data_IF_086393924029
#
_entry.id   IF_086393924029
#
_cell.length_a   1.000
_cell.length_b   1.000
_cell.length_c   1.000
_cell.angle_alpha   90.00
_cell.angle_beta   90.00
_cell.angle_gamma   90.00
#
_symmetry.space_group_name_H-M   'P 1'
#
loop_
_entity.id
_entity.type
_entity.pdbx_description
1 polymer ?
#
# COMPACT_ATOMS: atom_id res chain seq x y z
N UNK A 1 -38.63 17.92 22.20
CA UNK A 1 -38.40 16.56 22.18
C UNK A 1 -38.83 16.27 21.25
N UNK A 2 -38.08 15.50 19.81
CA UNK A 2 -38.25 14.74 18.86
C UNK A 2 -36.68 14.01 18.68
N UNK A 3 -36.44 13.36 19.18
CA UNK A 3 -35.45 12.47 18.77
C UNK A 3 -35.42 11.61 17.76
N UNK A 4 -34.20 12.58 16.97
CA UNK A 4 -33.82 11.32 15.37
C UNK A 4 -32.64 10.74 15.22
N UNK A 5 -33.40 9.31 15.22
CA UNK A 5 -32.43 8.27 15.14
C UNK A 5 -31.93 8.89 13.63
N UNK A 6 -30.07 8.71 13.42
CA UNK A 6 -29.99 9.04 12.19
C UNK A 6 -29.21 7.14 12.37
N UNK A 7 -29.53 6.72 11.13
CA UNK A 7 -29.79 5.31 10.34
C UNK A 7 -28.51 5.65 9.52
N UNK A 8 -28.46 4.51 9.62
CA UNK A 8 -26.86 3.64 8.74
C UNK A 8 -27.19 3.98 7.57
N UNK A 9 -26.20 4.70 6.73
CA UNK A 9 -26.08 5.28 5.19
C UNK A 9 -25.64 4.12 4.48
N UNK A 10 -26.38 3.06 4.17
CA UNK A 10 -25.98 2.25 2.95
C UNK A 10 -25.10 2.89 2.03
N UNK A 11 -23.54 2.64 1.41
CA UNK A 11 -22.99 3.08 0.67
C UNK A 11 -23.36 2.88 -0.54
N UNK A 12 -24.38 3.27 -1.39
CA UNK A 12 -24.64 2.49 -3.04
C UNK A 12 -23.81 3.55 -3.78
N UNK A 13 -22.41 3.18 -4.13
CA UNK A 13 -21.72 3.87 -4.97
C UNK A 13 -22.53 3.57 -6.90
N UNK A 14 -23.05 4.37 -7.44
CA UNK A 14 -23.50 4.76 -8.31
C UNK A 14 -22.28 4.33 -9.68
N UNK A 15 -22.27 3.46 -10.43
CA UNK A 15 -20.97 3.50 -11.15
C UNK A 15 -21.49 3.74 -12.59
N UNK A 16 -20.99 4.28 -13.42
CA UNK A 16 -21.67 5.11 -14.25
C UNK A 16 -21.55 4.07 -15.26
N UNK A 17 -21.98 3.39 -16.31
CA UNK A 17 -21.67 2.33 -16.49
C UNK A 17 -22.05 2.82 -18.12
N UNK A 18 -20.26 2.48 -18.73
CA UNK A 18 -20.17 2.24 -20.17
C UNK A 18 -19.97 0.99 -20.34
N UNK A 19 -20.84 0.62 -21.50
CA UNK A 19 -20.65 -1.16 -22.08
C UNK A 19 -19.60 -0.30 -23.63
N UNK A 20 -18.44 -1.47 -23.36
CA UNK A 20 -18.22 -2.50 -24.79
C UNK A 20 -17.70 -3.32 -24.15
N UNK A 21 -18.18 -4.67 -24.95
CA UNK A 21 -18.32 -5.99 -24.73
C UNK A 21 -17.14 -6.60 -25.33
N UNK A 22 -16.22 -7.00 -24.42
CA UNK A 22 -15.17 -7.93 -24.95
C UNK A 22 -15.71 -9.51 -23.87
N UNK A 23 -15.79 -10.24 -24.78
CA UNK A 23 -16.15 -11.31 -24.51
C UNK A 23 -15.14 -11.94 -23.96
N UNK A 24 -14.45 -12.27 -22.26
CA UNK A 24 -13.50 -13.23 -21.95
C UNK A 24 -14.18 -14.28 -21.63
N UNK A 25 -13.64 -15.40 -22.11
CA UNK A 25 -14.59 -16.94 -21.56
C UNK A 25 -13.50 -17.21 -19.89
N UNK A 26 -14.73 -16.86 -19.29
CA UNK A 26 -14.74 -17.12 -17.76
C UNK A 26 -15.19 -18.47 -17.50
N UNK A 27 -13.87 -19.58 -17.66
CA UNK A 27 -14.01 -20.47 -16.54
C UNK A 27 -14.77 -20.20 -15.51
N UNK A 28 -16.16 -20.55 -14.99
CA UNK A 28 -16.52 -20.39 -13.39
C UNK A 28 -15.91 -21.94 -12.87
N UNK A 29 -14.92 -21.86 -12.10
CA UNK A 29 -14.41 -22.26 -10.68
C UNK A 29 -16.01 -21.64 -10.13
N UNK A 30 -16.41 -22.94 -9.74
CA UNK A 30 -17.26 -23.39 -8.63
C UNK A 30 -16.84 -23.19 -7.40
N UNK A 31 -16.62 -21.94 -6.99
CA UNK A 31 -16.15 -21.84 -5.35
C UNK A 31 -17.02 -22.41 -4.03
N UNK A 32 -16.67 -23.47 -3.88
CA UNK A 32 -17.26 -24.45 -2.49
C UNK A 32 -16.95 -23.11 -1.54
N UNK A 33 -18.62 -22.88 -1.10
CA UNK A 33 -18.65 -22.15 -0.06
C UNK A 33 -17.46 -22.07 1.41
N UNK A 34 -17.00 -21.38 1.43
CA UNK A 34 -16.32 -21.18 2.88
C UNK A 34 -17.18 -21.69 3.82
N UNK A 35 -17.66 -22.90 4.52
CA UNK A 35 -18.99 -23.14 5.47
C UNK A 35 -17.40 -22.82 7.22
N UNK A 36 -17.56 -21.43 7.59
CA UNK A 36 -16.93 -20.84 8.59
C UNK A 36 -17.06 -22.43 10.12
N UNK A 37 -15.93 -22.88 10.22
CA UNK A 37 -16.43 -23.77 11.21
C UNK A 37 -17.15 -23.60 12.80
N UNK A 38 -18.64 -23.87 12.63
CA UNK A 38 -19.62 -23.55 13.79
C UNK A 38 -18.56 -24.66 15.17
N UNK A 39 -17.74 -24.15 15.93
CA UNK A 39 -17.94 -24.09 17.40
C UNK A 39 -16.53 -23.43 17.80
N UNK A 40 -16.67 -22.57 18.76
CA UNK A 40 -15.57 -22.46 19.62
C UNK A 40 -14.99 -23.42 20.34
N UNK A 41 -14.08 -23.65 19.76
CA UNK A 41 -13.07 -24.47 20.05
C UNK A 41 -11.93 -23.55 21.41
N UNK A 42 -12.11 -24.10 22.52
CA UNK A 42 -11.02 -23.48 23.36
C UNK A 42 -9.32 -23.61 22.64
N UNK A 43 -8.55 -22.38 23.41
CA UNK A 43 -7.22 -22.53 23.29
C UNK A 43 -6.67 -23.59 23.69
N UNK A 44 -5.54 -24.04 22.93
CA UNK A 44 -4.91 -25.10 23.36
C UNK A 44 -3.86 -25.09 24.05
N UNK A 45 -4.67 -25.06 26.05
CA UNK A 45 -3.59 -25.10 27.03
C UNK A 45 -2.38 -25.76 26.86
N UNK A 46 -1.99 -26.82 26.30
CA UNK A 46 -0.60 -27.28 25.83
C UNK A 46 0.49 -26.28 24.94
N UNK A 47 -0.41 -25.94 23.84
CA UNK A 47 0.11 -25.03 23.10
C UNK A 47 0.90 -23.68 23.64
N UNK A 48 -0.16 -23.04 24.78
CA UNK A 48 0.43 -21.80 26.16
C UNK A 48 1.50 -21.99 26.16
N UNK A 49 1.41 -23.79 27.12
CA UNK A 49 2.85 -23.86 27.89
C UNK A 49 3.67 -24.22 27.06
N UNK A 50 3.51 -25.14 25.72
CA UNK A 50 4.82 -24.87 24.71
C UNK A 50 5.08 -24.22 24.35
N UNK A 51 4.77 -22.70 24.41
CA UNK A 51 4.65 -21.20 23.92
C UNK A 51 5.87 -20.66 24.78
N UNK A 52 5.85 -20.99 25.90
CA UNK A 52 6.25 -20.06 27.52
C UNK A 52 7.57 -20.78 27.36
N UNK A 53 7.45 -22.23 27.37
CA UNK A 53 8.71 -23.18 27.99
C UNK A 53 9.99 -23.19 26.36
N UNK A 54 9.52 -22.75 25.21
CA UNK A 54 10.33 -22.56 24.04
C UNK A 54 11.05 -20.81 24.46
N UNK A 55 10.24 -20.07 24.86
CA UNK A 55 10.60 -18.72 24.36
C UNK A 55 11.34 -18.45 26.06
N UNK A 56 10.78 -18.89 26.70
CA UNK A 56 12.19 -18.96 28.13
C UNK A 56 13.36 -19.84 28.06
N UNK A 57 13.12 -21.05 27.51
CA UNK A 57 14.49 -21.87 27.39
C UNK A 57 15.09 -21.50 26.37
N UNK A 58 14.62 -20.87 25.25
CA UNK A 58 15.42 -20.74 23.63
C UNK A 58 17.16 -19.94 24.09
N UNK A 59 17.91 -20.55 23.44
CA UNK A 59 19.49 -20.14 23.95
C UNK A 59 19.36 -19.05 23.14
N UNK A 60 20.79 -18.25 23.25
CA UNK A 60 20.95 -17.26 22.65
C UNK A 60 19.94 -15.61 22.25
N UNK A 61 18.78 -16.10 22.84
CA UNK A 61 17.78 -15.22 23.16
C UNK A 61 17.44 -14.50 24.23
N UNK A 62 18.22 -13.04 24.01
CA UNK A 62 17.95 -12.27 24.86
C UNK A 62 16.47 -11.39 25.22
N UNK A 63 15.66 -12.30 26.16
CA UNK A 63 14.39 -12.21 26.54
C UNK A 63 14.06 -10.69 26.78
N UNK A 64 14.76 -9.34 27.31
CA UNK A 64 15.02 -8.41 27.38
C UNK A 64 14.51 -7.36 26.21
N UNK A 65 15.35 -8.31 25.12
CA UNK A 65 15.37 -7.75 23.90
C UNK A 65 13.91 -8.55 22.83
N UNK A 66 13.51 -9.15 23.18
CA UNK A 66 12.41 -9.96 22.52
C UNK A 66 11.25 -9.43 23.34
N UNK A 67 9.66 -9.27 22.02
CA UNK A 67 8.47 -9.06 21.79
C UNK A 67 7.82 -10.42 21.25
N UNK A 68 7.05 -10.81 22.02
CA UNK A 68 6.17 -12.09 21.07
C UNK A 68 5.08 -11.85 21.81
N UNK A 69 3.74 -11.95 20.76
CA UNK A 69 2.44 -12.45 20.85
C UNK A 69 1.84 -12.91 20.00
N UNK A 70 0.91 -14.01 20.59
CA UNK A 70 0.02 -14.70 19.87
C UNK A 70 -1.46 -14.95 20.18
N UNK A 71 -2.09 -14.86 18.97
CA UNK A 71 -3.80 -14.46 19.22
C UNK A 71 -4.47 -15.66 18.56
N UNK A 72 -5.43 -16.49 18.88
CA UNK A 72 -5.95 -17.70 18.51
C UNK A 72 -7.32 -16.51 17.77
N UNK A 73 -6.69 -16.78 16.59
CA UNK A 73 -8.63 -16.04 15.71
C UNK A 73 -9.65 -16.69 15.66
N UNK A 74 -9.35 -18.13 15.64
CA UNK A 74 -10.39 -18.75 15.73
C UNK A 74 -11.43 -18.98 17.07
N UNK A 75 -10.71 -18.83 18.31
CA UNK A 75 -11.23 -19.28 19.56
C UNK A 75 -11.59 -17.61 20.02
N UNK A 76 -11.06 -16.64 19.58
CA UNK A 76 -10.77 -15.42 19.96
C UNK A 76 -10.32 -14.62 21.58
N UNK A 77 -8.87 -16.00 21.57
CA UNK A 77 -8.32 -15.94 22.85
C UNK A 77 -6.89 -15.48 22.78
N UNK A 78 -6.21 -15.13 23.65
CA UNK A 78 -4.88 -14.76 24.06
C UNK A 78 -4.42 -15.90 24.14
N UNK A 79 -3.16 -16.88 23.38
CA UNK A 79 -2.80 -17.95 23.52
C UNK A 79 -1.49 -17.61 24.09
N UNK A 80 -0.45 -16.36 23.66
CA UNK A 80 0.34 -16.18 24.16
C UNK A 80 1.60 -14.68 24.32
N UNK A 81 1.82 -13.96 25.72
CA UNK A 81 2.52 -13.14 25.51
C UNK A 81 3.82 -12.68 25.90
N UNK A 82 4.40 -12.04 25.17
CA UNK A 82 5.85 -11.83 26.60
C UNK A 82 6.70 -10.77 25.46
N UNK A 83 6.31 -9.66 26.79
CA UNK A 83 6.77 -8.13 26.56
C UNK A 83 6.00 -7.56 25.26
N UNK A 84 4.73 -7.89 25.28
CA UNK A 84 3.95 -7.62 23.86
C UNK A 84 3.35 -6.53 23.78
N UNK A 85 3.40 -5.59 24.74
CA UNK A 85 3.28 -4.06 24.92
C UNK A 85 4.19 -3.29 24.91
N UNK A 86 5.68 -3.94 24.80
CA UNK A 86 6.74 -3.19 24.92
C UNK A 86 6.45 -2.56 23.48
N UNK A 87 6.92 -1.28 23.27
CA UNK A 87 7.23 -0.44 21.42
C UNK A 87 8.90 -1.16 21.22
N UNK A 88 8.89 -1.45 19.92
CA UNK A 88 10.04 -2.24 19.65
C UNK A 88 10.17 -1.74 18.13
N UNK A 89 11.26 -1.50 17.09
CA UNK A 89 11.57 -1.16 15.75
C UNK A 89 10.66 -2.51 15.21
N UNK A 90 9.41 -2.19 14.30
CA UNK A 90 8.83 -3.18 13.51
C UNK A 90 9.62 -3.60 12.21
N UNK A 91 10.66 -2.77 11.60
CA UNK A 91 11.15 -2.90 10.26
C UNK A 91 10.66 -2.88 9.73
N UNK A 92 10.37 -3.85 8.09
CA UNK A 92 9.62 -4.10 7.42
C UNK A 92 8.58 -4.12 7.54
N UNK A 93 7.87 -5.06 8.98
CA UNK A 93 6.53 -5.18 9.32
C UNK A 93 5.39 -4.26 9.26
N UNK A 94 6.19 -2.87 9.20
CA UNK A 94 5.57 -1.56 9.03
C UNK A 94 4.53 -1.83 8.18
N UNK A 95 5.08 -2.26 6.67
CA UNK A 95 4.31 -2.43 5.34
C UNK A 95 3.22 -3.43 5.86
N UNK A 96 2.62 -4.08 7.06
CA UNK A 96 1.40 -4.55 6.92
C UNK A 96 0.57 -3.21 7.51
N UNK A 97 0.57 -2.44 8.40
CA UNK A 97 -0.02 -1.14 8.36
C UNK A 97 -0.01 -0.02 7.19
N UNK A 98 0.74 -0.03 6.23
CA UNK A 98 0.65 0.63 5.01
C UNK A 98 -0.17 -0.03 4.00
N UNK A 99 -0.59 -1.14 3.91
CA UNK A 99 -1.28 -2.40 2.81
C UNK A 99 -2.68 -1.99 3.37
N UNK A 100 -2.58 -2.20 5.34
CA UNK A 100 -4.08 -2.13 5.69
C UNK A 100 -4.71 -0.45 5.14
N UNK A 101 -3.94 0.47 5.55
CA UNK A 101 -4.39 1.74 5.48
C UNK A 101 -5.08 2.01 4.34
N UNK A 102 -4.08 1.60 2.85
CA UNK A 102 -4.06 1.99 1.99
C UNK A 102 -5.28 0.91 1.21
N UNK A 103 -5.54 -0.29 1.47
CA UNK A 103 -6.00 -0.95 0.96
C UNK A 103 -7.84 -0.66 1.76
N UNK A 104 -8.20 0.08 2.67
CA UNK A 104 -9.16 0.55 3.83
C UNK A 104 -9.62 2.19 2.99
N UNK A 105 -8.30 3.14 2.84
CA UNK A 105 -9.34 4.40 2.25
C UNK A 105 -9.37 4.27 0.68
N UNK A 106 -8.59 3.52 0.15
CA UNK A 106 -8.45 3.61 -1.37
C UNK A 106 -9.43 2.36 -1.48
N UNK A 107 -9.79 1.18 -0.88
CA UNK A 107 -10.15 0.11 -1.54
C UNK A 107 -9.42 -1.18 -2.44
N UNK A 108 -9.81 -2.20 -2.54
CA UNK A 108 -9.18 -3.31 -3.05
C UNK A 108 -9.20 -3.07 -4.84
N UNK A 109 -9.84 -2.37 -5.36
CA UNK A 109 -10.32 -1.97 -6.84
C UNK A 109 -9.62 -0.60 -7.44
N UNK A 110 -9.10 -0.02 -6.05
CA UNK A 110 -8.02 1.27 -6.96
C UNK A 110 -7.33 0.93 -7.64
N UNK A 111 -7.37 2.15 -8.88
CA UNK A 111 -6.26 1.97 -9.68
C UNK A 111 -5.64 3.36 -9.64
N UNK A 112 -4.54 3.42 -9.92
CA UNK A 112 -3.88 4.15 -10.64
C UNK A 112 -3.85 4.96 -11.63
N UNK A 113 -3.98 5.96 -12.03
CA UNK A 113 -4.76 6.67 -13.06
C UNK A 113 -3.78 7.72 -14.03
N UNK A 114 -3.00 7.61 -15.52
CA UNK A 114 -2.11 8.37 -15.16
C UNK A 114 -2.76 8.63 -17.15
N UNK A 115 -3.05 9.54 -17.13
CA UNK A 115 -3.63 9.74 -18.70
C UNK A 115 -3.21 11.29 -19.38
N UNK A 116 -3.06 11.27 -20.57
CA UNK A 116 -2.65 12.44 -21.60
C UNK A 116 -4.29 12.61 -22.15
N UNK A 117 -4.87 13.90 -21.75
CA UNK A 117 -6.24 14.52 -21.78
C UNK A 117 -6.00 15.88 -23.19
N UNK A 118 -6.93 15.98 -24.24
CA UNK A 118 -6.61 16.80 -25.05
C UNK A 118 -8.25 17.30 -25.39
N UNK A 119 -7.90 18.85 -25.42
CA UNK A 119 -9.13 19.93 -25.51
C UNK A 119 -8.63 20.49 -27.39
N UNK A 120 -9.56 21.00 -27.92
CA UNK A 120 -9.49 21.64 -29.09
C UNK A 120 -9.69 20.75 -30.14
N UNK A 121 -9.11 21.35 -31.17
CA UNK A 121 -9.08 20.40 -32.59
C UNK A 121 -7.63 20.92 -33.14
N UNK A 122 -7.66 19.50 -33.60
CA UNK A 122 -6.17 19.32 -34.53
C UNK A 122 -6.52 19.91 -36.12
N UNK A 123 -5.63 20.44 -36.68
CA UNK A 123 -5.72 21.04 -38.21
C UNK A 123 -4.51 21.03 -38.69
N UNK A 124 -4.36 20.33 -39.91
CA UNK A 124 -2.60 20.04 -40.38
C UNK A 124 -1.66 19.68 -39.72
N UNK A 125 -1.86 18.71 -38.82
CA UNK A 125 -0.34 18.51 -37.89
C UNK A 125 -0.79 19.44 -36.80
N UNK A 126 -1.59 20.74 -36.24
CA UNK A 126 -1.41 21.49 -35.39
C UNK A 126 -2.84 21.06 -34.65
N UNK A 127 -2.29 20.88 -33.47
CA UNK A 127 -3.04 20.50 -32.26
C UNK A 127 -3.51 22.28 -31.75
N UNK A 128 -4.70 22.85 -31.96
CA UNK A 128 -4.99 24.61 -31.47
C UNK A 128 -5.97 23.92 -30.32
N UNK A 129 -5.60 24.02 -29.13
CA UNK A 129 -5.63 23.70 -27.88
C UNK A 129 -4.79 23.22 -26.94
N UNK A 130 -5.00 22.71 -25.79
CA UNK A 130 -4.58 22.08 -24.80
C UNK A 130 -4.59 20.92 -24.76
N UNK A 131 -3.35 20.23 -23.85
CA UNK A 131 -2.87 19.03 -23.62
C UNK A 131 -3.01 19.01 -21.86
N UNK A 132 -3.45 18.05 -21.49
CA UNK A 132 -3.70 17.71 -20.04
C UNK A 132 -2.87 16.46 -19.67
N UNK A 133 -1.49 16.57 -18.90
CA UNK A 133 -0.55 15.90 -18.65
C UNK A 133 -1.10 15.38 -17.29
N UNK A 134 -2.33 14.61 -17.33
CA UNK A 134 -2.76 14.16 -15.96
C UNK A 134 -2.31 12.84 -15.27
N UNK A 135 -1.35 12.84 -14.08
CA UNK A 135 -0.93 11.93 -13.55
C UNK A 135 -0.82 11.65 -11.96
N UNK A 136 -1.48 10.62 -11.49
CA UNK A 136 -1.28 10.25 -9.97
C UNK A 136 -0.20 9.55 -9.99
N UNK A 137 0.52 8.82 -8.74
CA UNK A 137 1.70 8.77 -8.44
C UNK A 137 2.10 7.43 -8.14
N UNK A 138 2.00 7.13 -9.73
CA UNK A 138 1.96 5.28 -9.61
C UNK A 138 3.54 5.09 -10.50
N UNK A 139 3.63 4.00 -9.33
CA UNK A 139 5.05 3.70 -9.22
C UNK A 139 5.41 2.78 -10.19
N UNK A 140 4.34 2.35 -11.15
CA UNK A 140 5.03 1.70 -12.64
C UNK A 140 4.69 2.42 -13.81
N UNK A 141 4.84 3.53 -13.58
CA UNK A 141 4.46 4.66 -14.94
C UNK A 141 5.85 4.39 -15.29
N UNK A 142 5.76 3.86 -16.64
CA UNK A 142 7.31 3.32 -17.27
C UNK A 142 7.87 4.78 -17.98
N UNK A 143 7.24 4.99 -19.00
CA UNK A 143 7.62 6.60 -19.25
C UNK A 143 6.42 7.21 -20.55
N UNK A 144 6.97 8.83 -20.83
CA UNK A 144 6.28 9.07 -22.01
C UNK A 144 5.79 8.82 -22.90
N UNK A 145 6.27 7.55 -23.66
CA UNK A 145 6.22 7.19 -25.23
C UNK A 145 4.73 7.08 -25.30
N UNK A 146 4.33 6.27 -24.78
CA UNK A 146 2.78 5.71 -24.88
C UNK A 146 2.24 7.51 -25.33
N UNK A 147 2.33 7.98 -24.92
CA UNK A 147 1.08 9.35 -24.54
C UNK A 147 1.51 10.07 -25.30
N UNK A 148 2.90 9.86 -26.43
CA UNK A 148 3.59 10.87 -27.72
C UNK A 148 3.58 10.21 -28.35
N UNK A 149 3.30 8.71 -28.49
CA UNK A 149 2.76 8.19 -29.56
C UNK A 149 1.54 7.85 -30.50
N UNK A 150 0.76 8.45 -28.75
CA UNK A 150 -0.84 8.90 -29.10
C UNK A 150 -0.98 9.98 -29.56
N UNK A 151 -0.37 11.04 -29.33
CA UNK A 151 -0.56 12.13 -30.38
C UNK A 151 0.24 11.68 -32.28
N UNK A 152 1.53 11.39 -32.14
CA UNK A 152 1.52 10.98 -33.31
C UNK A 152 0.58 10.14 -34.04
N UNK A 153 -0.07 9.22 -33.67
CA UNK A 153 -1.47 8.13 -34.20
C UNK A 153 -2.62 9.04 -34.52
N UNK A 154 -2.55 10.23 -33.56
CA UNK A 154 -3.66 11.73 -33.81
C UNK A 154 -3.23 12.62 -35.11
N UNK A 155 -2.00 11.86 -35.52
CA UNK A 155 -1.45 13.19 -36.51
C UNK A 155 -0.73 14.75 -36.20
N UNK A 156 -0.55 14.25 -34.81
CA UNK A 156 -0.44 16.27 -34.36
C UNK A 156 1.23 15.98 -34.12
N UNK A 157 1.84 17.20 -35.06
CA UNK A 157 3.07 17.10 -34.82
C UNK A 157 3.92 18.54 -34.57
N UNK A 158 2.12 19.22 -34.31
CA UNK A 158 2.66 20.95 -33.47
C UNK A 158 1.44 21.04 -32.13
N UNK A 159 1.51 21.53 -31.03
CA UNK A 159 1.03 21.77 -30.28
C UNK A 159 0.57 23.71 -30.32
N UNK A 160 -0.17 24.44 -30.52
CA UNK A 160 -0.48 25.74 -30.01
C UNK A 160 -1.33 25.97 -29.23
N UNK A 161 -1.01 26.16 -27.90
CA UNK A 161 -1.58 26.06 -26.75
C UNK A 161 -1.08 25.97 -25.62
N UNK A 162 -1.85 25.42 -24.58
CA UNK A 162 -1.27 25.52 -23.21
C UNK A 162 -0.64 23.80 -23.37
N UNK A 163 0.23 23.50 -22.48
CA UNK A 163 0.23 22.19 -21.73
C UNK A 163 0.35 22.47 -20.26
N UNK A 164 -0.91 21.21 -19.89
CA UNK A 164 -1.19 21.41 -18.44
C UNK A 164 -0.67 20.37 -17.80
N UNK A 165 0.55 20.63 -16.31
CA UNK A 165 0.56 19.50 -15.74
C UNK A 165 -0.41 19.66 -14.50
N UNK A 166 -1.02 17.98 -14.49
CA UNK A 166 -1.75 17.87 -13.51
C UNK A 166 -1.51 16.66 -12.38
N UNK A 167 -0.08 16.99 -11.52
CA UNK A 167 0.70 16.16 -10.71
C UNK A 167 -0.40 15.95 -9.73
N UNK A 168 -0.24 14.66 -8.90
CA UNK A 168 -0.81 14.05 -7.59
C UNK A 168 0.30 14.64 -6.97
N UNK A 169 1.89 14.72 -6.92
CA UNK A 169 2.62 14.67 -6.27
C UNK A 169 3.58 16.07 -6.94
N UNK A 170 4.25 16.84 -6.16
CA UNK A 170 5.13 17.80 -6.98
C UNK A 170 6.28 17.54 -6.51
N UNK A 171 6.61 17.58 -5.14
CA UNK A 171 8.00 16.70 -4.18
C UNK A 171 8.72 15.34 -4.56
N UNK A 172 9.68 15.23 -4.74
CA UNK A 172 10.56 13.94 -5.13
C UNK A 172 10.40 13.15 -4.03
N UNK A 173 9.95 11.91 -4.01
CA UNK A 173 10.22 11.16 -2.89
C UNK A 173 11.41 10.94 -2.01
N UNK A 174 10.99 11.33 -0.45
CA UNK A 174 12.61 10.57 0.49
C UNK A 174 12.34 9.75 1.74
N UNK A 175 13.29 9.49 1.73
CA UNK A 175 13.46 8.46 2.69
C UNK A 175 13.23 9.36 4.21
N UNK A 176 12.62 8.94 5.15
CA UNK A 176 13.10 9.15 6.53
C UNK A 176 14.49 9.85 6.90
N UNK A 177 14.46 10.86 7.61
CA UNK A 177 15.95 11.07 7.76
C UNK A 177 16.80 10.46 8.96
N UNK A 178 15.76 9.52 9.79
CA UNK A 178 16.28 8.49 10.31
C UNK A 178 16.98 7.31 9.97
N UNK A 179 16.20 6.72 8.74
CA UNK A 179 16.84 5.73 7.54
C UNK A 179 18.05 6.03 6.88
N UNK A 180 18.91 5.23 6.72
CA UNK A 180 20.44 5.05 6.03
C UNK A 180 20.17 5.54 4.93
N UNK A 181 21.10 6.76 4.70
CA UNK A 181 21.28 7.73 3.10
C UNK A 181 21.45 6.91 1.65
N UNK A 182 21.46 5.35 1.68
CA UNK A 182 21.32 4.75 0.51
C UNK A 182 20.45 3.80 0.74
N UNK A 183 19.55 3.14 1.72
CA UNK A 183 18.84 2.72 1.74
C UNK A 183 17.46 2.73 0.21
N UNK A 184 17.52 4.06 0.24
CA UNK A 184 16.51 4.68 -1.20
C UNK A 184 17.40 5.10 -2.39
N UNK A 185 17.72 4.33 -2.93
CA UNK A 185 18.43 5.01 -4.06
C UNK A 185 17.86 5.57 -5.38
N UNK A 186 18.30 7.00 -5.44
CA UNK A 186 17.65 8.41 -6.34
C UNK A 186 17.07 7.61 -7.39
N UNK A 187 18.06 7.00 -8.24
CA UNK A 187 18.26 6.21 -9.68
C UNK A 187 16.96 4.83 -9.58
N UNK A 188 16.64 4.36 -8.41
CA UNK A 188 15.55 3.18 -8.28
C UNK A 188 14.27 4.21 -8.18
N UNK A 189 14.60 5.24 -7.65
CA UNK A 189 12.28 5.67 -7.65
C UNK A 189 12.17 6.15 -8.81
N UNK A 190 10.38 5.61 -8.97
CA UNK A 190 9.96 6.10 -10.01
C UNK A 190 9.60 7.07 -10.53
N UNK A 191 9.83 7.08 -11.90
CA UNK A 191 9.57 8.63 -12.62
C UNK A 191 8.59 9.39 -12.16
N UNK A 192 7.38 8.97 -11.24
CA UNK A 192 6.50 10.07 -11.36
C UNK A 192 6.73 10.49 -9.54
N UNK A 193 7.60 9.81 -9.22
CA UNK A 193 8.15 10.03 -7.83
C UNK A 193 9.47 10.92 -7.52
N UNK A 194 9.77 11.72 -9.10
CA UNK A 194 10.99 11.85 -9.26
C UNK A 194 11.05 13.79 -9.15
N UNK A 195 9.43 14.10 -8.57
CA UNK A 195 9.12 15.58 -8.69
C UNK A 195 8.72 16.41 -9.90
N UNK A 196 7.54 17.68 -10.17
CA UNK A 196 7.20 17.55 -10.78
C UNK A 196 8.74 18.64 -12.01
N UNK A 197 9.39 18.91 -11.33
CA UNK A 197 10.73 19.90 -13.15
C UNK A 197 11.04 18.43 -13.14
N UNK A 198 11.32 17.17 -12.82
CA UNK A 198 11.58 16.22 -13.61
C UNK A 198 10.70 15.46 -14.56
N UNK A 199 9.56 15.51 -14.14
CA UNK A 199 8.14 14.86 -15.33
C UNK A 199 8.62 15.27 -16.14
N UNK A 200 8.30 16.64 -15.97
CA UNK A 200 8.23 17.89 -16.50
C UNK A 200 8.97 17.90 -18.07
N UNK A 201 10.52 17.20 -17.52
CA UNK A 201 11.28 18.01 -18.65
C UNK A 201 11.53 16.34 -19.12
N UNK A 202 11.01 15.30 -18.80
CA UNK A 202 11.16 14.29 -19.65
C UNK A 202 9.83 13.82 -20.42
N UNK A 203 8.80 14.15 -19.78
CA UNK A 203 7.51 14.48 -21.01
C UNK A 203 7.78 15.20 -22.55
N UNK A 204 8.40 16.57 -22.05
CA UNK A 204 9.05 17.77 -22.84
C UNK A 204 10.11 17.04 -23.97
N UNK A 205 10.98 16.63 -23.17
CA UNK A 205 12.35 15.14 -24.00
C UNK A 205 11.42 14.42 -24.73
N UNK A 206 10.67 13.41 -24.44
CA UNK A 206 9.47 12.63 -25.09
C UNK A 206 8.91 13.04 -26.29
N UNK A 207 8.17 14.47 -26.11
CA UNK A 207 7.77 15.13 -27.22
C UNK A 207 8.97 15.77 -28.49
N UNK A 208 10.07 15.91 -27.61
CA UNK A 208 11.08 16.50 -29.07
C UNK A 208 11.59 15.46 -29.46
N UNK A 209 11.80 14.38 -28.94
CA UNK A 209 12.17 12.86 -29.34
C UNK A 209 11.53 12.86 -31.02
N UNK A 210 9.97 12.87 -30.54
CA UNK A 210 9.02 12.19 -31.59
C UNK A 210 9.23 13.59 -32.60
N UNK A 211 9.98 14.39 -32.47
CA UNK A 211 10.04 16.18 -33.51
C UNK A 211 8.71 16.76 -33.25
N UNK A 212 7.97 16.39 -32.16
CA UNK A 212 6.31 17.28 -31.93
C UNK A 212 7.20 18.58 -31.27
N UNK A 213 6.67 19.91 -31.72
CA UNK A 213 7.09 20.89 -31.26
C UNK A 213 5.84 21.87 -30.18
N UNK A 214 5.99 22.71 -29.93
CA UNK A 214 4.76 23.35 -28.86
C UNK A 214 4.90 25.05 -28.50
N UNK A 215 4.29 25.54 -29.22
CA UNK A 215 4.30 27.13 -28.65
C UNK A 215 3.07 27.74 -27.55
N UNK A 216 3.39 27.99 -26.60
CA UNK A 216 2.59 28.70 -25.42
C UNK A 216 1.70 29.21 -25.86
N UNK A 217 0.25 28.95 -25.90
CA UNK A 217 -0.39 30.22 -26.29
C UNK A 217 -1.74 30.05 -25.60
N UNK A 218 -1.89 31.07 -24.41
CA UNK A 218 -2.24 31.28 -23.17
C UNK A 218 -4.32 31.38 -24.02
N UNK A 219 -4.29 32.16 -25.01
CA UNK A 219 -5.91 32.34 -25.54
C UNK A 219 -6.04 31.10 -25.97
N UNK A 220 -5.71 30.11 -26.08
CA UNK A 220 -5.77 28.36 -26.38
C UNK A 220 -5.55 27.44 -25.45
N UNK A 221 -5.29 27.98 -23.94
CA UNK A 221 -5.52 27.58 -22.71
C UNK A 221 -6.72 27.14 -22.69
N UNK A 222 -6.88 25.96 -22.01
CA UNK A 222 -8.64 25.41 -21.49
C UNK A 222 -9.38 26.01 -21.06
N UNK A 223 -10.74 26.51 -21.37
CA UNK A 223 -11.43 27.26 -21.37
C UNK A 223 -12.08 28.24 -19.53
N UNK A 224 -11.63 26.23 -18.81
CA UNK A 224 -12.08 26.76 -17.59
C UNK A 224 -10.72 27.08 -16.89
N UNK A 225 -9.36 26.77 -17.08
CA UNK A 225 -8.35 26.89 -16.86
C UNK A 225 -7.36 28.72 -17.07
N UNK A 226 -8.33 29.33 -17.64
CA UNK A 226 -7.89 30.67 -18.40
C UNK A 226 -8.02 31.68 -17.15
N UNK A 227 -6.58 32.17 -16.56
CA UNK A 227 -6.68 32.94 -15.93
C UNK A 227 -7.18 32.63 -14.31
N UNK A 228 -6.53 31.54 -14.13
CA UNK A 228 -6.70 30.60 -12.53
C UNK A 228 -4.88 30.40 -12.74
N UNK A 229 -4.17 30.95 -11.32
CA UNK A 229 -3.29 30.14 -10.83
C UNK A 229 -3.59 29.35 -9.35
N UNK A 230 -2.87 28.06 -9.25
CA UNK A 230 -2.93 26.94 -8.89
C UNK A 230 -2.31 27.56 -7.28
N UNK A 231 -1.51 28.59 -7.20
CA UNK A 231 -0.76 29.95 -6.21
C UNK A 231 -1.83 30.27 -5.69
N UNK A 232 -2.45 30.92 -6.39
CA UNK A 232 -3.59 31.87 -5.64
C UNK A 232 -4.96 31.76 -5.08
N UNK A 233 -5.72 30.89 -6.04
CA UNK A 233 -6.59 29.80 -5.40
C UNK A 233 -6.60 28.38 -5.76
N UNK A 234 -5.87 27.79 -4.77
CA UNK A 234 -5.73 26.55 -5.15
C UNK A 234 -7.09 25.29 -5.02
N UNK A 235 -8.46 25.94 -4.48
CA UNK A 235 -9.43 24.89 -4.52
C UNK A 235 -10.14 25.55 -5.41
N UNK A 236 -10.61 26.75 -6.29
CA UNK A 236 -10.95 26.98 -7.86
C UNK A 236 -10.01 26.62 -8.54
N UNK A 237 -8.88 26.50 -8.62
CA UNK A 237 -7.86 25.54 -9.19
C UNK A 237 -8.18 24.07 -9.66
N UNK A 238 -8.59 23.41 -8.92
CA UNK A 238 -8.88 22.07 -8.58
C UNK A 238 -10.08 21.69 -9.12
N UNK A 239 -10.60 22.51 -8.84
CA UNK A 239 -12.15 22.27 -9.38
C UNK A 239 -12.16 22.33 -11.09
N UNK A 240 -11.97 23.79 -11.80
CA UNK A 240 -11.46 24.09 -12.54
C UNK A 240 -11.07 22.79 -14.02
N UNK A 241 -9.76 22.63 -12.89
CA UNK A 241 -9.46 21.38 -13.75
C UNK A 241 -9.45 19.88 -13.63
N UNK A 242 -10.27 19.81 -12.45
CA UNK A 242 -11.59 18.80 -12.59
C UNK A 242 -12.80 18.89 -13.86
N UNK A 243 -13.25 19.51 -14.22
CA UNK A 243 -14.26 20.16 -15.38
C UNK A 243 -13.21 19.69 -16.47
N UNK A 244 -12.12 20.80 -16.69
CA UNK A 244 -11.13 20.68 -17.64
C UNK A 244 -10.80 19.06 -17.86
N UNK A 245 -10.41 18.52 -17.47
CA UNK A 245 -10.34 16.99 -17.76
C UNK A 245 -12.01 16.52 -18.05
N UNK A 246 -12.94 16.55 -17.53
CA UNK A 246 -14.45 15.76 -17.88
C UNK A 246 -14.71 16.44 -19.27
N UNK A 247 -14.33 17.15 -19.88
CA UNK A 247 -14.78 17.68 -21.23
C UNK A 247 -13.48 17.67 -22.31
N UNK A 248 -12.41 17.00 -22.04
CA UNK A 248 -11.21 16.75 -22.50
C UNK A 248 -11.38 15.45 -23.27
N UNK A 249 -11.17 14.89 -24.44
CA UNK A 249 -10.83 13.49 -25.24
C UNK A 249 -9.39 13.09 -24.35
N UNK A 250 -9.68 11.83 -24.25
CA UNK A 250 -8.51 11.04 -23.61
C UNK A 250 -7.80 10.19 -24.70
N UNK A 251 -6.22 10.79 -24.92
CA UNK A 251 -6.06 10.05 -26.19
C UNK A 251 -4.55 9.06 -25.67
N UNK A 252 -4.47 8.97 -24.53
CA UNK A 252 -3.67 8.01 -23.98
C UNK A 252 -4.02 7.44 -22.25
N UNK A 253 -4.07 6.29 -21.90
CA UNK A 253 -4.37 6.45 -20.76
C UNK A 253 -3.46 5.11 -20.41
N UNK A 254 -2.81 5.12 -18.90
CA UNK A 254 -2.35 3.86 -18.29
C UNK A 254 -2.61 3.26 -16.88
N UNK A 255 -2.90 2.28 -16.45
CA UNK A 255 -3.45 2.23 -14.95
C UNK A 255 -2.64 1.05 -14.84
N UNK A 256 -2.87 0.79 -13.32
CA UNK A 256 -1.76 0.00 -12.72
C UNK A 256 -2.92 -0.08 -10.92
N UNK A 257 -3.05 -1.55 -11.00
CA UNK A 257 -4.34 -1.71 -9.91
C UNK A 257 -3.05 -1.62 -8.58
N UNK A 258 -3.80 -0.55 -6.81
CA UNK A 258 -3.06 -0.82 -6.10
C UNK A 258 -2.80 -2.74 -5.54
N UNK A 259 -3.16 -3.41 -5.53
CA UNK A 259 -2.88 -4.73 -5.62
C UNK A 259 -1.52 -5.10 -6.01
N UNK A 260 -1.75 -4.70 -7.83
CA UNK A 260 -0.34 -5.59 -8.07
C UNK A 260 1.33 -4.33 -7.52
N UNK A 261 0.83 -3.13 -7.15
CA UNK A 261 1.64 -2.52 -6.19
C UNK A 261 2.02 -3.38 -4.95
N UNK A 262 0.94 -3.39 -4.13
CA UNK A 262 1.01 -4.12 -2.91
C UNK A 262 1.95 -5.64 -2.64
N UNK A 263 2.02 -6.12 -3.89
CA UNK A 263 2.50 -7.40 -4.25
C UNK A 263 3.83 -7.49 -4.33
N UNK A 264 4.89 -6.62 -4.74
CA UNK A 264 6.06 -6.48 -4.23
C UNK A 264 6.43 -6.29 -2.71
N UNK A 265 5.75 -4.92 -2.49
CA UNK A 265 5.61 -4.63 -1.07
C UNK A 265 5.73 -5.48 -0.06
N UNK A 266 4.75 -6.51 -0.05
CA UNK A 266 4.48 -7.36 0.78
C UNK A 266 5.15 -8.69 0.46
N UNK A 267 5.60 -9.19 -0.52
CA UNK A 267 6.08 -10.59 -0.79
C UNK A 267 7.27 -10.40 -1.01
N UNK A 268 7.97 -9.18 -1.43
CA UNK A 268 9.71 -9.07 -1.40
C UNK A 268 10.05 -7.72 -0.63
N UNK A 269 9.30 -7.30 -0.08
CA UNK A 269 9.62 -6.38 0.66
C UNK A 269 10.27 -4.95 0.63
N UNK A 270 9.81 -4.60 -0.99
CA UNK A 270 10.49 -3.13 -1.35
C UNK A 270 9.95 -2.01 -0.65
N UNK A 271 10.77 -1.19 -0.35
CA UNK A 271 10.82 -0.28 0.50
C UNK A 271 10.37 1.12 -0.51
N UNK A 272 10.99 1.18 -1.86
CA UNK A 272 10.70 2.12 -2.32
C UNK A 272 8.74 2.28 -2.97
N UNK A 273 8.19 1.08 -3.19
CA UNK A 273 6.80 0.89 -3.87
C UNK A 273 6.16 0.97 -2.15
N UNK A 274 6.75 0.72 -1.17
CA UNK A 274 6.08 0.67 -0.13
C UNK A 274 5.99 2.32 0.88
N UNK A 275 6.85 3.56 0.28
CA UNK A 275 6.98 4.26 0.16
C UNK A 275 6.06 5.34 -0.55
N UNK A 276 5.76 4.47 -2.04
CA UNK A 276 5.24 5.59 -2.72
C UNK A 276 3.61 4.97 -2.84
N UNK A 277 3.58 3.63 -2.50
CA UNK A 277 2.02 3.35 -1.76
C UNK A 277 1.73 4.32 -0.44
N UNK A 278 2.30 4.88 0.73
CA UNK A 278 2.37 5.67 1.68
C UNK A 278 1.81 6.66 1.38
N UNK A 279 2.53 7.51 0.50
CA UNK A 279 2.33 8.98 0.23
C UNK A 279 1.29 8.90 -0.87
N UNK A 280 1.11 8.42 -1.25
CA UNK A 280 -0.46 8.11 -2.49
C UNK A 280 -1.90 7.75 -1.55
N UNK A 281 -1.54 7.39 -0.77
CA UNK A 281 -3.23 7.35 0.61
C UNK A 281 -3.69 8.76 0.13
N UNK A 282 -2.27 9.53 1.11
CA UNK A 282 -3.13 10.95 1.22
C UNK A 282 -3.40 11.61 -0.02
N UNK A 283 -2.62 11.46 -1.15
CA UNK A 283 -3.17 12.33 -2.49
C UNK A 283 -4.21 11.61 -3.13
N UNK A 284 -4.31 10.72 -2.81
CA UNK A 284 -5.68 10.02 -3.58
C UNK A 284 -6.82 9.86 -2.71
N UNK A 285 -6.88 10.16 -1.45
CA UNK A 285 -7.62 10.79 -0.77
C UNK A 285 -8.15 12.29 -0.95
N UNK A 286 -7.27 13.05 -0.81
CA UNK A 286 -7.53 14.55 -1.04
C UNK A 286 -7.76 14.86 -2.40
N UNK A 287 -7.79 13.88 -3.42
CA UNK A 287 -8.15 14.41 -4.79
C UNK A 287 -9.57 13.94 -5.14
N UNK A 288 -10.42 13.55 -4.58
CA UNK A 288 -11.88 12.81 -3.87
C UNK A 288 -12.44 13.59 -2.78
N UNK A 289 -11.71 14.08 -2.05
CA UNK A 289 -12.23 14.80 -0.72
C UNK A 289 -12.16 16.27 -0.78
N UNK A 290 -11.03 16.51 -1.29
CA UNK A 290 -10.67 18.02 -1.31
C UNK A 290 -10.29 18.50 0.14
N UNK A 291 -10.69 17.70 1.01
CA UNK A 291 -9.70 18.30 2.66
C UNK A 291 -8.56 18.29 2.99
N UNK A 292 -7.59 18.34 2.40
CA UNK A 292 -5.89 18.52 2.75
C UNK A 292 -5.37 17.43 3.26
N UNK A 293 -5.77 16.18 3.34
CA UNK A 293 -5.49 15.03 4.43
C UNK A 293 -4.11 14.54 3.97
N UNK A 294 -3.47 14.36 5.36
CA UNK A 294 -2.30 13.71 5.03
C UNK A 294 -2.44 11.98 5.37
N UNK A 295 -1.42 11.57 4.65
CA UNK A 295 -1.02 9.84 4.94
C UNK A 295 -1.15 9.75 6.65
N UNK A 296 -0.69 10.45 7.35
CA UNK A 296 -0.29 10.47 8.58
C UNK A 296 -2.05 10.67 9.45
N UNK A 297 -2.26 11.76 9.28
CA UNK A 297 -3.90 11.95 9.22
C UNK A 297 -4.50 10.59 9.43
N UNK A 298 -4.54 10.20 7.89
CA UNK A 298 -5.64 9.07 7.57
C UNK A 298 -5.24 7.54 8.39
N UNK A 299 -3.72 7.80 8.37
CA UNK A 299 -3.11 6.54 9.79
C UNK A 299 -4.11 6.76 10.59
N UNK A 300 -3.87 7.95 11.78
CA UNK A 300 -4.45 7.91 12.92
C UNK A 300 -5.64 8.00 12.72
N UNK A 301 -6.84 8.34 11.57
CA UNK A 301 -8.27 7.96 11.70
C UNK A 301 -8.36 6.56 11.61
N UNK A 302 -7.82 5.52 11.11
CA UNK A 302 -7.95 4.10 10.86
C UNK A 302 -7.78 3.77 11.83
N UNK A 303 -6.34 4.18 13.31
CA UNK A 303 -6.28 3.17 14.40
C UNK A 303 -7.16 3.50 15.07
N UNK A 304 -7.66 4.92 14.61
CA UNK A 304 -9.05 5.41 16.25
C UNK A 304 -10.76 4.75 15.67
N UNK A 305 -10.77 4.84 14.61
CA UNK A 305 -11.75 4.93 14.15
C UNK A 305 -12.10 3.16 13.90
N UNK A 306 -11.58 2.90 13.54
CA UNK A 306 -11.79 1.88 12.28
C UNK A 306 -10.86 0.05 13.48
N UNK A 307 -10.07 0.22 13.66
CA UNK A 307 -8.66 -0.39 14.83
C UNK A 307 -9.55 -0.30 16.43
N UNK A 308 -10.40 0.91 16.72
CA UNK A 308 -10.35 1.24 18.17
C UNK A 308 -9.15 1.31 18.54
N UNK A 309 -7.97 1.43 18.66
CA UNK A 309 -6.81 0.99 19.71
C UNK A 309 -7.21 2.12 20.96
N UNK A 310 -6.62 1.52 21.48
CA UNK A 310 -7.12 2.57 22.99
C UNK A 310 -6.15 3.79 23.22
N UNK A 311 -6.82 5.14 23.42
CA UNK A 311 -5.58 5.98 23.22
C UNK A 311 -4.44 5.87 24.10
N UNK A 312 -4.17 4.73 25.11
CA UNK A 312 -2.94 4.65 25.98
C UNK A 312 -1.79 3.65 25.39
N UNK A 313 -2.20 2.88 24.43
CA UNK A 313 -1.87 2.14 23.64
C UNK A 313 -1.51 2.88 22.59
N UNK A 314 -2.17 3.67 22.03
CA UNK A 314 -2.21 4.67 20.90
C UNK A 314 -0.60 5.10 20.93
N UNK A 315 -0.39 6.13 21.89
CA UNK A 315 0.48 6.90 22.43
C UNK A 315 1.84 6.20 22.34
N UNK A 316 2.11 4.65 22.54
CA UNK A 316 3.31 4.05 22.36
C UNK A 316 3.53 3.79 20.94
N UNK A 317 2.89 4.06 20.26
CA UNK A 317 3.04 3.48 18.37
C UNK A 317 3.87 4.68 18.14
N UNK A 318 4.79 4.98 16.97
CA UNK A 318 5.15 5.59 16.27
C UNK A 318 5.00 5.24 14.85
N UNK A 319 4.36 5.79 14.04
CA UNK A 319 4.41 5.52 12.45
C UNK A 319 5.39 6.78 11.73
N UNK A 320 6.53 6.67 10.88
CA UNK A 320 7.66 7.76 10.66
C UNK A 320 7.78 7.64 8.60
N UNK A 321 7.05 6.47 9.01
CA UNK A 321 7.37 5.97 7.12
C UNK A 321 7.15 5.00 6.87
N UNK A 322 6.45 4.61 5.50
CA UNK A 322 5.64 3.16 4.50
C UNK A 322 6.26 2.30 4.73
N UNK A 323 7.87 1.81 4.82
CA UNK A 323 8.35 1.30 4.55
C UNK A 323 8.96 0.38 5.61
N UNK A 324 9.22 0.88 6.83
CA UNK A 324 9.75 0.09 8.41
C UNK A 324 11.18 0.64 8.08
N UNK A 325 11.92 1.16 7.11
CA UNK A 325 13.22 1.79 7.10
C UNK A 325 13.50 2.62 8.06
N UNK A 326 12.81 3.80 8.80
CA UNK A 326 12.72 4.58 9.83
C UNK A 326 13.18 3.81 11.11
N UNK A 327 14.29 3.55 12.03
CA UNK A 327 14.06 3.39 13.15
C UNK A 327 13.24 4.05 14.11
N UNK A 328 13.09 5.14 13.85
CA UNK A 328 12.34 5.85 14.55
C UNK A 328 10.60 4.54 14.66
N UNK A 329 10.06 3.90 13.80
CA UNK A 329 9.12 3.20 14.66
C UNK A 329 9.09 2.80 15.16
N UNK A 330 7.89 2.99 15.83
CA UNK A 330 7.58 2.14 17.34
C UNK A 330 6.31 1.41 16.97
N UNK A 331 6.24 -0.11 17.11
CA UNK A 331 4.94 -0.44 17.28
C UNK A 331 5.19 -1.94 18.41
N UNK A 332 4.23 -2.46 19.20
CA UNK A 332 4.11 -3.39 20.05
C UNK A 332 4.03 -4.88 19.49
N UNK A 333 4.25 -6.06 19.35
CA UNK A 333 3.83 -7.28 19.36
C UNK A 333 1.72 -7.35 19.09
N UNK A 334 1.80 -6.86 20.45
CA UNK A 334 0.17 -6.79 20.57
C UNK A 334 -0.31 -5.92 19.01
N UNK A 335 0.18 -4.88 18.70
CA UNK A 335 -0.82 -3.89 18.32
C UNK A 335 -0.54 -4.64 16.61
N UNK A 336 0.50 -5.17 16.47
CA UNK A 336 0.57 -6.01 14.99
C UNK A 336 -0.42 -7.11 14.63
N UNK A 337 -0.24 -7.96 15.95
CA UNK A 337 -1.61 -8.90 16.08
C UNK A 337 -3.10 -8.45 15.93
N UNK A 338 -3.02 -6.98 16.33
CA UNK A 338 -4.79 -6.31 16.42
C UNK A 338 -4.48 -5.92 14.80
N UNK A 339 -3.69 -5.45 14.44
CA UNK A 339 -3.68 -5.21 12.94
C UNK A 339 -4.12 -6.34 11.62
N UNK A 340 -3.47 -6.98 12.53
CA UNK A 340 -3.70 -8.46 11.95
C UNK A 340 -4.80 -9.22 12.17
N UNK A 341 -5.56 -9.27 13.33
CA UNK A 341 -6.78 -9.66 13.62
C UNK A 341 -7.99 -9.05 12.72
N UNK A 342 -7.76 -7.39 12.58
CA UNK A 342 -8.71 -6.99 12.01
C UNK A 342 -8.85 -6.68 10.51
N UNK A 343 -7.91 -7.02 10.09
CA UNK A 343 -7.40 -7.35 8.66
C UNK A 343 -7.64 -9.07 8.21
N UNK A 344 -8.44 -9.67 9.16
CA UNK A 344 -8.80 -11.03 8.79
C UNK A 344 -10.35 -10.89 9.06
N UNK A 345 -10.56 -10.48 9.82
CA UNK A 345 -12.08 -9.73 10.00
C UNK A 345 -12.77 -9.24 8.97
N UNK A 346 -12.34 -8.37 8.00
CA UNK A 346 -12.79 -8.36 6.83
C UNK A 346 -11.83 -8.90 5.59
N UNK A 347 -13.32 -9.66 5.18
CA UNK A 347 -13.25 -10.53 4.37
C UNK A 347 -12.00 -10.22 2.82
N UNK A 348 -12.08 -8.80 2.73
CA UNK A 348 -11.36 -8.58 1.68
C UNK A 348 -9.76 -8.29 1.78
N UNK A 349 -9.54 -7.71 2.91
CA UNK A 349 -8.30 -7.64 3.43
C UNK A 349 -7.71 -9.38 4.22
N UNK A 350 -8.46 -9.61 4.31
CA UNK A 350 -8.03 -11.59 4.32
C UNK A 350 -7.77 -11.92 3.29
N UNK A 351 -8.38 -11.84 2.17
CA UNK A 351 -8.34 -12.54 1.22
C UNK A 351 -7.04 -11.99 -0.05
N UNK A 352 -6.51 -10.89 0.06
CA UNK A 352 -5.60 -9.97 -0.13
C UNK A 352 -4.10 -10.18 0.81
N UNK A 353 -4.21 -10.36 1.88
CA UNK A 353 -3.59 -10.85 2.94
C UNK A 353 -2.28 -12.32 2.51
N UNK A 354 -3.81 -13.49 3.13
CA UNK A 354 -3.26 -14.37 3.33
C UNK A 354 -3.09 -15.40 1.50
N UNK A 355 -4.57 -15.05 0.90
CA UNK A 355 -4.12 -15.78 -0.45
C UNK A 355 -2.84 -15.07 -1.67
N UNK A 356 -3.07 -13.90 -1.28
CA UNK A 356 -2.13 -12.98 -2.55
C UNK A 356 -1.24 -12.92 -2.22
N UNK A 357 -1.25 -11.85 -1.11
CA UNK A 357 0.31 -10.90 -1.15
C UNK A 357 0.91 -11.40 -0.14
N UNK A 358 0.83 -11.87 1.05
CA UNK A 358 1.90 -12.35 1.89
C UNK A 358 2.87 -13.66 1.80
N UNK A 359 4.30 -13.76 1.88
CA UNK A 359 5.19 -14.62 2.03
C UNK A 359 4.97 -15.27 1.96
N UNK A 360 4.62 -17.20 2.06
CA UNK A 360 4.87 -18.23 2.32
C UNK A 360 5.45 -19.62 1.93
N UNK A 361 5.82 -20.51 2.58
CA UNK A 361 6.81 -21.56 2.39
C UNK A 361 6.80 -22.10 1.54
N UNK A 362 5.81 -21.97 0.38
CA UNK A 362 5.27 -22.63 -0.53
C UNK A 362 6.02 -22.35 -1.76
N UNK A 363 7.05 -23.28 -2.63
CA UNK A 363 7.63 -23.10 -3.92
C UNK A 363 7.25 -22.13 -4.85
N UNK A 364 6.72 -21.78 -4.86
CA UNK A 364 5.50 -20.68 -5.89
C UNK A 364 5.58 -19.06 -5.33
N UNK A 365 5.76 -19.05 -3.63
CA UNK A 365 5.08 -18.12 -2.79
C UNK A 365 6.06 -17.46 -2.05
N UNK A 366 7.22 -17.96 -2.12
CA UNK A 366 8.33 -17.58 -0.53
C UNK A 366 8.71 -16.39 -0.92
N UNK A 367 8.83 -15.66 -1.58
CA UNK A 367 9.07 -14.63 -1.07
C UNK A 367 10.52 -13.87 -0.32
N UNK A 368 10.21 -12.84 0.96
CA UNK A 368 10.73 -12.73 1.78
C UNK A 368 11.41 -14.51 3.28
N UNK A 369 10.43 -15.34 2.69
CA UNK A 369 10.75 -16.47 3.20
C UNK A 369 11.25 -17.09 2.62
N UNK A 370 11.92 -17.10 1.16
CA UNK A 370 12.79 -18.18 0.86
C UNK A 370 14.48 -18.62 1.23
N UNK A 371 14.56 -19.96 1.64
CA UNK A 371 15.20 -20.56 2.48
C UNK A 371 14.91 -20.27 4.05
N UNK A 372 13.84 -19.91 4.34
CA UNK A 372 13.43 -20.58 5.89
C UNK A 372 12.40 -21.11 5.65
N UNK A 373 11.75 -21.64 7.16
CA UNK A 373 10.91 -22.60 7.17
C UNK A 373 10.83 -23.47 6.48
N UNK A 374 11.88 -24.51 6.40
CA UNK A 374 12.30 -25.57 5.00
C UNK A 374 11.27 -26.76 5.73
N UNK A 375 10.94 -27.29 6.74
CA UNK A 375 10.01 -27.83 7.25
C UNK A 375 8.61 -27.98 6.61
N UNK A 376 8.58 -29.30 5.29
CA UNK A 376 7.12 -29.42 5.01
C UNK A 376 5.98 -29.29 5.82
N UNK A 377 6.00 -29.55 7.30
CA UNK A 377 4.79 -29.05 8.62
C UNK A 377 4.56 -27.74 7.84
N UNK A 378 4.85 -26.40 7.59
CA UNK A 378 4.65 -25.29 8.10
C UNK A 378 4.74 -25.11 6.14
N UNK A 379 4.54 -25.49 5.40
CA UNK A 379 4.13 -25.54 3.85
C UNK A 379 2.81 -25.09 3.72
N UNK A 380 2.63 -24.01 3.32
CA UNK A 380 1.04 -23.13 2.80
C UNK A 380 0.38 -23.22 4.49
N UNK A 381 0.83 -23.15 5.21
CA UNK A 381 0.57 -23.08 6.58
C UNK A 381 1.24 -21.37 7.51
N UNK A 382 1.91 -20.85 7.01
CA UNK A 382 2.54 -19.30 7.70
C UNK A 382 2.51 -18.93 6.67
N UNK A 383 1.74 -17.58 7.40
CA UNK A 383 1.64 -16.65 6.55
C UNK A 383 2.35 -15.21 6.37
N UNK A 384 3.30 -14.49 6.35
CA UNK A 384 4.18 -13.94 6.68
C UNK A 384 5.31 -12.57 6.81
N UNK A 385 4.61 -11.75 6.70
CA UNK A 385 5.71 -10.31 6.96
C UNK A 385 7.21 -10.48 7.59
N UNK A 386 8.01 -10.28 7.00
CA UNK A 386 9.43 -10.18 7.25
C UNK A 386 10.05 -8.93 7.88
N UNK A 387 10.63 -8.34 8.43
CA UNK A 387 10.98 -6.90 8.87
C UNK A 387 12.69 -7.75 9.18
N UNK A 388 13.99 -6.47 8.85
CA UNK A 388 15.05 -6.61 8.98
C UNK A 388 15.79 -5.27 9.06
N UNK A 389 16.03 -4.85 10.16
CA UNK A 389 17.61 -3.64 9.92
C UNK A 389 18.45 -4.07 10.76
N UNK A 390 19.60 -4.46 10.05
CA UNK A 390 20.69 -5.53 10.28
C UNK A 390 21.43 -4.65 10.96
N UNK A 391 21.86 -3.01 10.55
CA UNK A 391 22.89 -2.33 11.12
C UNK A 391 22.05 -1.97 12.42
N UNK A 392 20.78 -2.67 12.89
CA UNK A 392 20.58 -2.27 14.28
C UNK A 392 20.07 -3.94 14.97
N UNK A 393 20.67 -4.71 14.56
CA UNK A 393 20.29 -5.92 15.07
C UNK A 393 19.27 -5.90 15.31
N UNK A 394 17.64 -5.68 13.85
CA UNK A 394 16.37 -6.07 14.41
C UNK A 394 15.87 -7.38 13.31
N UNK A 395 15.41 -8.09 14.00
CA UNK A 395 14.08 -8.95 13.16
C UNK A 395 13.16 -9.12 13.22
N UNK A 396 11.92 -8.64 12.33
CA UNK A 396 10.74 -9.29 12.59
C UNK A 396 9.96 -10.27 12.06
N UNK A 397 9.16 -10.77 12.62
CA UNK A 397 8.08 -10.96 11.73
C UNK A 397 6.53 -11.43 12.33
N UNK A 398 5.83 -11.33 11.35
CA UNK A 398 4.18 -11.21 12.04
C UNK A 398 3.47 -11.63 11.07
N UNK A 399 2.32 -12.39 11.11
CA UNK A 399 1.67 -12.71 10.43
C UNK A 399 0.26 -13.72 10.66
N UNK A 400 0.17 -14.70 10.06
CA UNK A 400 -0.83 -16.00 10.24
C UNK A 400 -0.04 -16.94 10.19
N UNK A 401 -0.92 -18.20 10.91
CA UNK A 401 -0.54 -19.19 11.38
C UNK A 401 -1.77 -20.44 11.07
N UNK A 402 -1.95 -21.30 10.27
CA UNK A 402 -3.10 -22.50 10.43
C UNK A 402 -2.83 -23.65 10.88
N UNK A 403 -2.69 -23.80 12.20
CA UNK A 403 -2.58 -24.55 12.91
C UNK A 403 -2.95 -26.30 12.38
N UNK A 404 -2.77 -27.38 12.93
CA UNK A 404 -3.21 -28.25 12.70
C UNK A 404 -4.78 -29.17 12.88
N UNK A 405 -5.10 -28.41 13.89
CA UNK A 405 -6.27 -28.16 14.55
C UNK A 405 -7.22 -27.38 13.77
N UNK A 406 -6.96 -26.81 12.71
CA UNK A 406 -8.34 -26.09 11.95
C UNK A 406 -8.11 -24.34 12.61
N UNK A 407 -7.51 -24.03 13.74
CA UNK A 407 -7.46 -22.57 14.16
C UNK A 407 -6.18 -22.04 13.52
N UNK A 408 -6.63 -20.90 13.32
CA UNK A 408 -6.01 -19.67 12.79
C UNK A 408 -5.43 -18.60 13.85
N UNK A 409 -3.80 -18.48 13.74
CA UNK A 409 -3.71 -17.84 14.64
C UNK A 409 -2.85 -16.46 14.14
N UNK A 410 -2.94 -15.66 14.82
CA UNK A 410 -2.12 -14.41 14.53
C UNK A 410 -1.27 -14.19 15.30
N UNK A 411 -0.08 -13.93 14.41
CA UNK A 411 1.44 -13.53 15.66
C UNK A 411 2.21 -12.65 15.36
N UNK A 412 3.13 -12.28 16.02
CA UNK A 412 4.00 -11.35 16.20
C UNK A 412 5.08 -11.49 16.86
N UNK A 413 6.62 -11.47 16.31
CA UNK A 413 7.99 -11.66 16.94
C UNK A 413 8.75 -10.70 16.74
N UNK A 414 9.42 -9.61 17.45
CA UNK A 414 10.13 -8.79 17.09
C UNK A 414 11.45 -9.09 18.47
N UNK A 415 12.51 -8.35 17.46
CA UNK A 415 13.51 -8.82 18.01
C UNK A 415 14.32 -7.55 17.74
N UNK A 416 15.28 -7.16 18.78
CA UNK A 416 16.51 -5.42 18.75
C UNK A 416 17.58 -6.24 19.40
N UNK A 417 18.62 -5.44 19.03
CA UNK A 417 20.24 -5.61 19.22
C UNK A 417 20.20 -7.43 19.74
N UNK A 418 19.63 -8.05 18.47
CA UNK A 418 20.54 -9.29 18.40
C UNK A 418 21.16 -10.18 16.85
N UNK A 419 21.57 -11.09 17.03
CA UNK A 419 21.98 -11.43 15.75
C UNK A 419 20.87 -12.03 14.97
N UNK A 420 20.99 -11.61 13.66
CA UNK A 420 20.11 -11.85 13.00
C UNK A 420 19.38 -13.31 12.66
N UNK A 421 20.56 -14.41 12.56
CA UNK A 421 20.38 -15.34 12.47
C UNK A 421 19.74 -16.25 13.11
N UNK A 422 20.38 -15.76 14.41
CA UNK A 422 19.50 -16.39 15.81
C UNK A 422 18.06 -15.87 15.76
N UNK A 423 17.55 -14.84 15.73
CA UNK A 423 16.47 -14.60 15.82
C UNK A 423 15.08 -15.26 14.55
N UNK A 424 16.20 -15.41 13.53
CA UNK A 424 15.62 -16.11 12.65
C UNK A 424 14.92 -17.42 12.85
N UNK A 425 16.37 -18.17 13.42
CA UNK A 425 15.85 -19.67 14.06
C UNK A 425 15.31 -19.66 14.73
N UNK A 426 14.89 -18.79 16.09
CA UNK A 426 13.65 -18.72 16.79
C UNK A 426 12.20 -18.44 16.45
N UNK A 427 12.38 -17.30 15.00
CA UNK A 427 11.17 -16.93 14.88
C UNK A 427 10.56 -18.30 13.91
N UNK A 428 11.24 -19.27 12.90
CA UNK A 428 11.08 -20.42 12.12
C UNK A 428 10.72 -21.47 13.64
N UNK A 429 11.29 -21.65 14.47
CA UNK A 429 10.64 -23.18 15.35
C UNK A 429 9.18 -22.38 15.86
N UNK A 430 9.31 -21.15 16.19
CA UNK A 430 7.87 -20.62 16.92
C UNK A 430 6.78 -21.07 16.00
N UNK A 431 7.02 -20.58 14.52
CA UNK A 431 6.36 -20.87 13.66
C UNK A 431 5.70 -22.72 13.35
N UNK A 432 6.74 -23.31 13.90
CA UNK A 432 6.21 -24.92 13.83
C UNK A 432 5.86 -25.16 15.18
N UNK A 433 6.18 -24.61 15.59
CA UNK A 433 5.13 -24.74 17.31
C UNK A 433 3.55 -24.74 17.06
N UNK A 434 3.72 -23.16 16.40
CA UNK A 434 1.95 -22.92 16.14
C UNK A 434 0.97 -23.53 15.17
N UNK A 435 1.95 -24.27 14.22
CA UNK A 435 1.32 -25.21 13.34
C UNK A 435 1.30 -26.63 13.73
N UNK A 436 1.54 -27.08 15.11
CA UNK A 436 1.74 -28.63 15.59
C UNK A 436 0.06 -29.04 16.19
#
# INVERSE_FOLDING_TARGET
MLALSLGSLVWNAVSPSFGDSVEEDTVAVEEEPYIAPEDTADVDPALTERLAHYVETAPRIEKSRLGVYVYDITAREDVYGHRDTVPMIPASCTKLLTAAVALHHLGPNHAYDSSLLMYGSVSKGTLYGSLIVSMDDDPFFPSFDEFVQALCRKGINHIEGSIVFDLARTDTLRQHHTASPWDISYNKVPLLMKGAPRIRREFMHALSAQGITYHSNPVLAHPWLQGLSKDEDPAEYRLALSLARSQSAILARTTHSLRSVLFPVLMYSDNILAEAVHYHIGHAYDRWTGGGWSTQELTEKFLREEMQIPSGEKKMLSVNDGSGLAPANRFTSRFLVQLLTYAYDHPVMQKVFIDELLPSPLPNRRGTLSGRMKSEKVHGRVFAKTGTLAAKGVSSLSGYCLGRNGHWYAFAILHEDMAIYEARIFQDHLCELLVK
#
